data_IF_034757567175
#
_entry.id   IF_034757567175
#
_cell.length_a   1.000
_cell.length_b   1.000
_cell.length_c   1.000
_cell.angle_alpha   90.00
_cell.angle_beta   90.00
_cell.angle_gamma   90.00
#
_symmetry.space_group_name_H-M   'P 1'
#
loop_
_entity.id
_entity.type
_entity.pdbx_description
1 polymer ?
#
# COMPACT_ATOMS: atom_id res chain seq x y z
N UNK A 1 1.70 -9.73 -11.79
CA UNK A 1 0.89 -9.31 -10.94
C UNK A 1 1.51 -10.11 -10.37
N UNK A 2 1.97 -11.68 -10.00
CA UNK A 2 2.97 -12.34 -8.72
C UNK A 2 3.71 -11.73 -8.26
N UNK A 3 4.63 -10.93 -9.40
CA UNK A 3 6.00 -10.08 -8.03
C UNK A 3 5.47 -8.72 -7.51
N UNK A 4 4.68 -8.41 -8.17
CA UNK A 4 3.85 -7.07 -7.42
C UNK A 4 3.19 -7.67 -6.54
N UNK A 5 2.60 -9.16 -6.29
CA UNK A 5 1.90 -9.04 -5.03
C UNK A 5 2.54 -9.52 -3.67
N UNK A 6 3.98 -10.31 -4.54
CA UNK A 6 4.96 -10.60 -3.42
C UNK A 6 5.51 -9.24 -2.75
N UNK A 7 5.98 -8.34 -3.76
CA UNK A 7 6.46 -7.35 -3.51
C UNK A 7 6.02 -6.72 -2.46
N UNK A 8 4.56 -6.28 -2.75
CA UNK A 8 4.33 -5.33 -2.14
C UNK A 8 3.73 -5.56 -0.91
N UNK A 9 2.35 -6.95 -1.13
CA UNK A 9 1.65 -7.65 0.33
C UNK A 9 2.54 -8.52 0.71
N UNK A 10 3.33 -9.25 0.45
CA UNK A 10 4.31 -10.47 1.42
C UNK A 10 5.56 -9.46 2.23
N UNK A 11 6.10 -8.79 1.27
CA UNK A 11 7.46 -7.82 0.97
C UNK A 11 7.48 -6.97 1.86
N UNK A 12 6.79 -5.62 1.57
CA UNK A 12 6.46 -4.26 1.60
C UNK A 12 5.71 -4.18 2.82
N UNK A 13 4.57 -4.64 3.05
CA UNK A 13 3.43 -4.58 4.16
C UNK A 13 3.60 -5.88 5.20
N UNK A 14 4.57 -6.93 4.89
CA UNK A 14 4.81 -7.98 5.28
C UNK A 14 3.03 -8.74 6.35
N UNK A 15 2.58 -8.58 5.11
CA UNK A 15 0.73 -9.66 4.98
C UNK A 15 0.39 -8.93 6.15
N UNK A 16 0.53 -7.65 6.98
CA UNK A 16 0.05 -6.86 7.73
C UNK A 16 -1.30 -5.92 7.61
N UNK A 17 -1.53 -6.08 6.00
CA UNK A 17 -2.56 -4.99 5.50
C UNK A 17 -3.68 -5.55 5.37
N UNK A 18 -4.60 -5.42 5.20
CA UNK A 18 -5.98 -6.14 4.50
C UNK A 18 -5.65 -5.71 2.54
N UNK A 19 -5.59 -6.29 2.10
CA UNK A 19 -5.22 -6.80 0.53
C UNK A 19 -6.93 -7.36 -0.43
N UNK A 20 -7.17 -6.15 -1.05
CA UNK A 20 -8.27 -6.63 -1.69
C UNK A 20 -8.08 -6.58 -3.64
N UNK A 21 -8.23 -7.68 -3.64
CA UNK A 21 -8.05 -7.40 -5.24
C UNK A 21 -8.99 -7.13 -6.22
N UNK A 22 -8.92 -5.70 -7.30
CA UNK A 22 -9.87 -5.26 -8.08
C UNK A 22 -10.07 -5.63 -9.37
N UNK A 23 -10.41 -6.22 -9.88
CA UNK A 23 -10.50 -6.26 -11.23
C UNK A 23 -10.94 -5.67 -12.28
N UNK A 24 -10.50 -4.96 -13.12
CA UNK A 24 -11.22 -3.85 -14.09
C UNK A 24 -11.36 -4.42 -15.64
N UNK A 25 -12.05 -3.59 -16.62
CA UNK A 25 -11.86 -3.98 -17.32
C UNK A 25 -13.32 -4.86 -18.05
N UNK A 26 -14.43 -5.02 -16.97
CA UNK A 26 -14.87 -5.94 -16.95
C UNK A 26 -16.25 -5.29 -18.12
N UNK A 27 -16.50 -4.07 -18.55
CA UNK A 27 -17.63 -3.94 -19.49
C UNK A 27 -18.10 -4.73 -20.13
N UNK A 28 -17.88 -5.75 -20.72
CA UNK A 28 -17.95 -6.69 -22.05
C UNK A 28 -18.38 -7.92 -21.30
N UNK A 29 -18.22 -8.19 -19.99
CA UNK A 29 -18.46 -9.43 -19.38
C UNK A 29 -20.47 -9.30 -19.19
N UNK A 30 -21.44 -10.19 -19.11
CA UNK A 30 -22.96 -9.67 -19.20
C UNK A 30 -22.97 -9.65 -17.49
N UNK A 31 -22.30 -10.50 -16.74
CA UNK A 31 -21.94 -10.13 -15.56
C UNK A 31 -20.42 -9.97 -15.22
N UNK A 32 -20.18 -9.12 -14.20
CA UNK A 32 -18.82 -8.64 -13.81
C UNK A 32 -18.07 -10.03 -13.15
N UNK A 33 -18.30 -10.61 -12.48
CA UNK A 33 -18.51 -11.33 -11.23
C UNK A 33 -18.26 -12.52 -12.19
N UNK A 34 -18.38 -13.09 -13.10
CA UNK A 34 -18.36 -14.58 -13.84
C UNK A 34 -16.47 -14.57 -14.41
N UNK A 35 -15.88 -13.41 -14.00
CA UNK A 35 -14.67 -13.43 -14.80
C UNK A 35 -13.59 -13.78 -13.23
N UNK A 36 -14.06 -13.69 -12.06
CA UNK A 36 -13.53 -14.09 -10.96
C UNK A 36 -13.61 -15.64 -10.71
N UNK A 37 -15.54 -16.02 -10.82
CA UNK A 37 -15.56 -17.39 -11.08
C UNK A 37 -14.40 -18.11 -11.88
N UNK A 38 -14.30 -17.63 -12.98
CA UNK A 38 -13.47 -18.43 -13.61
C UNK A 38 -11.89 -18.41 -13.48
N UNK A 39 -11.53 -17.40 -12.84
CA UNK A 39 -9.72 -17.40 -12.78
C UNK A 39 -9.33 -17.18 -11.54
N UNK A 40 -10.53 -17.21 -10.79
CA UNK A 40 -9.99 -17.50 -8.94
C UNK A 40 -8.99 -18.50 -9.07
N UNK A 41 -9.24 -19.55 -9.23
CA UNK A 41 -8.11 -21.28 -8.99
C UNK A 41 -6.80 -21.07 -10.04
N UNK A 42 -6.35 -19.75 -11.12
CA UNK A 42 -5.40 -19.17 -11.51
C UNK A 42 -4.85 -18.58 -10.19
N UNK A 43 -5.32 -17.51 -9.84
CA UNK A 43 -4.92 -16.79 -8.78
C UNK A 43 -4.36 -17.41 -7.63
N UNK A 44 -5.22 -17.99 -7.09
CA UNK A 44 -4.88 -19.14 -6.01
C UNK A 44 -3.65 -19.84 -6.24
N UNK A 45 -3.25 -21.00 -7.57
CA UNK A 45 -2.77 -21.41 -8.46
C UNK A 45 -1.03 -20.67 -7.97
N UNK A 46 -1.26 -19.07 -8.03
CA UNK A 46 -0.02 -18.09 -8.20
C UNK A 46 0.07 -18.19 -6.68
N UNK A 47 -0.68 -18.83 -5.54
CA UNK A 47 -0.29 -17.50 -4.47
C UNK A 47 -1.03 -16.95 -4.00
N UNK A 48 -1.85 -15.89 -4.93
CA UNK A 48 -2.12 -14.58 -4.22
C UNK A 48 -3.66 -14.86 -3.75
N UNK A 49 -3.22 -14.59 -2.80
CA UNK A 49 -4.84 -14.24 -1.46
C UNK A 49 -5.35 -12.47 -1.31
N UNK A 50 -6.29 -12.97 -1.31
CA UNK A 50 -6.89 -11.40 -0.59
C UNK A 50 -8.17 -11.22 0.29
N UNK A 51 -7.93 -10.43 0.76
CA UNK A 51 -9.82 -10.78 1.90
C UNK A 51 -10.88 -10.67 1.38
N UNK A 52 -11.09 -9.83 -0.24
CA UNK A 52 -11.92 -9.52 -0.82
C UNK A 52 -11.74 -8.93 -2.17
N UNK A 53 -12.40 -9.52 -2.98
CA UNK A 53 -12.14 -8.52 -4.54
C UNK A 53 -13.50 -7.73 -4.94
N UNK A 54 -13.20 -7.23 -6.00
CA UNK A 54 -14.41 -6.55 -7.03
C UNK A 54 -14.19 -6.37 -8.56
N UNK A 55 -14.98 -7.06 -8.66
CA UNK A 55 -15.47 -7.41 -10.01
C UNK A 55 -16.04 -5.82 -10.96
N UNK A 56 -15.14 -4.80 -11.79
CA UNK A 56 -15.37 -3.71 -11.75
C UNK A 56 -15.36 -3.14 -13.53
N UNK A 57 -15.93 -2.19 -14.25
CA UNK A 57 -15.29 -1.49 -15.08
C UNK A 57 -15.33 -0.40 -14.55
N UNK A 58 -14.41 0.62 -15.35
CA UNK A 58 -14.56 2.06 -15.26
C UNK A 58 -14.87 2.77 -16.30
N UNK A 59 -15.77 1.92 -17.39
CA UNK A 59 -15.64 2.59 -18.22
C UNK A 59 -17.47 3.27 -18.44
N UNK A 60 -17.33 4.62 -18.22
CA UNK A 60 -18.89 5.20 -17.82
C UNK A 60 -19.54 5.84 -18.98
N UNK A 61 -19.10 6.19 -20.68
CA UNK A 61 -19.06 6.27 -21.69
C UNK A 61 -19.26 5.59 -22.93
N UNK A 62 -19.39 4.17 -22.95
CA UNK A 62 -19.35 3.79 -23.67
C UNK A 62 -21.12 3.20 -24.36
N UNK A 63 -22.29 3.00 -23.55
CA UNK A 63 -23.19 2.85 -23.80
C UNK A 63 -24.14 2.94 -22.41
N UNK A 64 -25.51 2.96 -22.75
CA UNK A 64 -26.29 2.94 -21.52
C UNK A 64 -26.19 2.03 -20.61
N UNK A 65 -26.18 0.41 -21.10
CA UNK A 65 -25.62 -0.45 -20.35
C UNK A 65 -24.53 -0.68 -19.62
N UNK A 66 -23.35 0.06 -20.22
CA UNK A 66 -22.16 0.50 -19.40
C UNK A 66 -22.15 1.05 -17.63
N UNK A 67 -22.98 2.42 -18.33
CA UNK A 67 -23.21 3.49 -16.91
C UNK A 67 -23.98 2.35 -16.02
N UNK A 68 -24.68 1.55 -15.97
CA UNK A 68 -25.28 0.71 -14.70
C UNK A 68 -24.36 0.12 -14.18
N UNK A 69 -23.76 -0.92 -15.46
CA UNK A 69 -22.14 -1.42 -14.29
C UNK A 69 -21.12 -0.37 -14.04
N UNK A 70 -21.13 0.61 -14.59
CA UNK A 70 -20.68 1.73 -14.03
C UNK A 70 -20.77 2.10 -12.46
N UNK A 71 -22.15 2.10 -12.24
CA UNK A 71 -22.60 2.39 -11.29
C UNK A 71 -22.53 1.56 -10.01
N UNK A 72 -22.74 -0.19 -10.72
CA UNK A 72 -22.80 -1.25 -9.87
C UNK A 72 -21.34 -1.29 -9.19
N UNK A 73 -20.27 -1.27 -10.44
CA UNK A 73 -18.94 -1.07 -9.86
C UNK A 73 -18.91 -0.16 -9.11
N UNK A 74 -19.20 1.17 -8.67
CA UNK A 74 -19.20 1.73 -7.34
C UNK A 74 -19.40 1.53 -6.43
N UNK A 75 -20.78 0.64 -6.46
CA UNK A 75 -21.11 0.11 -4.94
C UNK A 75 -20.56 -0.65 -5.01
N UNK A 76 -19.88 -2.16 -5.54
CA UNK A 76 -19.35 -2.88 -5.12
C UNK A 76 -17.64 -2.47 -4.64
N UNK A 77 -17.27 -1.57 -5.36
CA UNK A 77 -15.91 -1.21 -4.78
C UNK A 77 -15.81 -0.31 -3.36
N UNK A 78 -17.11 0.23 -3.00
CA UNK A 78 -17.41 1.05 -1.66
C UNK A 78 -17.87 -0.50 -0.97
N UNK A 79 -18.62 -1.26 -1.28
CA UNK A 79 -18.69 -2.25 -0.11
C UNK A 79 -17.81 -2.98 0.41
N UNK A 80 -16.69 -3.17 -0.89
CA UNK A 80 -15.64 -3.74 -0.24
C UNK A 80 -14.45 -2.95 0.84
N UNK A 81 -14.77 -1.78 -0.18
CA UNK A 81 -13.58 -0.88 0.70
C UNK A 81 -14.34 -0.97 2.64
N UNK A 82 -15.66 -0.41 2.64
CA UNK A 82 -15.98 -0.77 4.27
C UNK A 82 -16.46 -1.99 4.89
N UNK A 83 -16.38 -3.06 4.46
CA UNK A 83 -16.11 -4.15 4.65
C UNK A 83 -14.62 -4.51 5.48
N UNK A 84 -13.66 -3.77 4.82
CA UNK A 84 -12.25 -4.33 5.12
C UNK A 84 -11.44 -2.66 5.76
N UNK A 85 -11.75 -1.74 5.92
CA UNK A 85 -11.44 -0.57 5.80
C UNK A 85 -12.85 0.67 6.82
N UNK A 86 -12.59 -0.37 8.01
CA UNK A 86 -13.53 0.34 9.15
C UNK A 86 -12.34 1.27 10.33
N UNK A 87 -13.46 2.04 11.00
CA UNK A 87 -12.83 2.85 12.08
C UNK A 87 -12.73 1.88 13.49
N UNK A 88 -12.93 0.59 13.05
CA UNK A 88 -12.70 -0.28 14.35
C UNK A 88 -10.92 -1.30 14.05
N UNK A 89 -10.98 -1.03 12.89
CA UNK A 89 -9.51 -1.64 12.42
C UNK A 89 -8.49 -0.60 12.92
N UNK A 90 -7.34 -1.04 13.80
CA UNK A 90 -5.77 0.01 14.05
C UNK A 90 -5.36 -0.36 12.74
N UNK A 91 -5.11 0.82 11.68
CA UNK A 91 -4.43 0.54 10.59
C UNK A 91 -3.21 0.54 11.26
N UNK A 92 -2.91 -0.17 10.02
CA UNK A 92 -1.43 -0.93 10.29
C UNK A 92 -0.06 0.54 9.77
N UNK A 93 0.30 0.74 10.88
CA UNK A 93 1.14 2.18 10.84
C UNK A 93 2.42 1.24 10.56
N UNK A 94 2.75 0.06 10.60
CA UNK A 94 4.44 -1.04 10.40
C UNK A 94 5.31 -0.69 12.08
N UNK A 95 4.43 0.37 13.14
CA UNK A 95 6.00 0.40 14.19
C UNK A 95 6.93 1.65 13.57
N UNK A 96 7.70 1.83 14.69
CA UNK A 96 8.89 2.59 14.42
C UNK A 96 10.04 1.62 13.52
N UNK A 97 10.43 2.57 12.34
CA UNK A 97 11.04 2.42 11.32
C UNK A 97 11.09 1.44 10.39
N UNK A 98 9.89 0.94 10.32
CA UNK A 98 9.30 -0.48 9.35
C UNK A 98 9.66 0.12 7.69
N UNK A 99 9.22 1.40 7.67
CA UNK A 99 9.43 1.99 6.47
C UNK A 99 10.86 1.68 5.64
N UNK A 100 11.88 2.15 6.50
CA UNK A 100 13.43 1.69 6.93
C UNK A 100 13.80 0.54 6.62
N UNK A 101 13.67 -0.24 7.14
CA UNK A 101 13.58 -1.71 6.91
C UNK A 101 12.95 -2.61 5.72
N UNK A 102 11.89 -2.13 5.73
CA UNK A 102 11.42 -2.98 4.48
C UNK A 102 11.83 -2.10 3.20
N UNK A 103 12.48 -0.83 2.98
CA UNK A 103 13.34 -0.20 2.26
C UNK A 103 14.68 -0.68 1.93
N UNK A 104 15.18 -1.04 3.33
CA UNK A 104 16.59 -1.73 3.09
C UNK A 104 16.48 -2.73 2.31
N UNK A 105 15.68 -4.16 2.50
CA UNK A 105 15.52 -5.24 2.32
C UNK A 105 14.99 -4.98 0.70
N UNK A 106 14.52 -3.93 0.19
CA UNK A 106 14.51 -3.59 -1.18
C UNK A 106 15.45 -3.36 -1.78
N UNK A 107 16.13 -2.35 -1.41
CA UNK A 107 17.33 -2.18 -2.35
C UNK A 107 18.71 -3.29 -2.33
N UNK A 108 18.68 -3.92 -1.13
CA UNK A 108 19.29 -5.55 -0.84
C UNK A 108 18.92 -6.23 -2.11
N UNK A 109 17.53 -6.36 -2.76
CA UNK A 109 17.17 -7.35 -3.43
C UNK A 109 17.30 -6.56 -5.05
N UNK A 110 16.84 -5.40 -5.22
CA UNK A 110 16.97 -4.62 -6.42
C UNK A 110 18.13 -4.31 -7.03
N UNK A 111 19.17 -3.91 -5.98
CA UNK A 111 20.49 -3.05 -6.14
C UNK A 111 22.25 -4.13 -5.64
N UNK A 112 21.20 -5.38 -5.20
CA UNK A 112 22.38 -5.61 -3.98
C UNK A 112 23.00 -5.22 -2.96
N UNK A 113 23.84 -5.80 -1.72
CA UNK A 113 23.77 -4.90 -0.66
C UNK A 113 24.38 -3.41 -1.48
N UNK A 114 23.58 -2.22 -0.87
CA UNK A 114 24.15 -0.62 -1.45
C UNK A 114 25.02 -0.35 -0.68
N UNK A 115 26.14 0.29 -1.09
CA UNK A 115 27.41 0.98 0.07
C UNK A 115 26.65 2.02 0.42
N UNK A 116 26.81 2.18 1.71
CA UNK A 116 26.17 3.04 2.98
C UNK A 116 25.59 4.15 2.33
N UNK A 117 27.22 4.80 1.22
CA UNK A 117 26.99 6.51 0.88
C UNK A 117 26.09 6.51 -0.32
N UNK A 118 25.15 5.13 -0.94
CA UNK A 118 24.33 5.63 -2.09
C UNK A 118 23.19 4.98 -1.98
N UNK A 119 23.04 4.35 -0.36
CA UNK A 119 21.41 4.74 0.10
C UNK A 119 20.27 5.89 -0.60
N UNK A 120 20.86 7.13 -0.47
CA UNK A 120 20.41 8.36 -0.95
C UNK A 120 19.91 8.19 -2.40
N UNK A 121 20.64 7.75 -3.06
CA UNK A 121 21.17 8.03 -4.34
C UNK A 121 19.61 7.31 -5.25
N UNK A 122 19.91 5.86 -4.33
CA UNK A 122 19.00 4.59 -4.70
C UNK A 122 17.64 5.31 -4.31
N UNK A 123 17.16 6.01 -2.66
CA UNK A 123 15.93 6.71 -2.25
C UNK A 123 15.01 7.62 -3.21
N UNK A 124 15.68 8.40 -3.93
CA UNK A 124 15.60 9.43 -4.89
C UNK A 124 14.87 8.93 -6.53
N UNK A 125 16.46 8.50 -7.25
CA UNK A 125 16.13 7.76 -8.16
C UNK A 125 15.85 6.97 -8.50
N UNK A 126 15.25 5.86 -7.62
CA UNK A 126 14.77 4.35 -7.63
C UNK A 126 12.72 5.06 -7.19
N UNK A 127 12.87 5.01 -6.13
CA UNK A 127 12.11 5.06 -5.04
C UNK A 127 11.24 6.25 -5.49
N UNK A 128 11.71 7.39 -6.00
CA UNK A 128 10.92 8.63 -6.18
C UNK A 128 11.10 9.49 -5.05
N UNK A 129 11.72 9.57 -3.75
CA UNK A 129 11.82 9.74 -2.23
C UNK A 129 12.47 11.41 -2.84
N UNK A 130 11.61 12.43 -1.85
CA UNK A 130 12.58 13.74 -1.84
C UNK A 130 13.87 13.67 -1.45
N UNK A 131 14.95 14.82 -1.34
CA UNK A 131 16.37 14.65 -0.86
C UNK A 131 16.06 14.19 0.89
N UNK A 132 15.46 14.69 1.65
CA UNK A 132 14.90 15.40 3.10
C UNK A 132 14.21 14.04 3.09
N UNK A 133 13.65 12.94 3.10
CA UNK A 133 12.41 12.04 3.28
C UNK A 133 13.66 10.77 3.41
N UNK A 134 14.80 10.97 2.02
CA UNK A 134 15.81 9.90 1.84
C UNK A 134 16.54 9.97 2.53
N UNK A 135 17.07 11.15 2.97
CA UNK A 135 18.09 11.29 4.19
C UNK A 135 17.46 10.44 5.57
N UNK A 136 16.36 11.18 5.99
CA UNK A 136 15.52 10.42 7.45
C UNK A 136 15.36 9.21 7.33
N UNK A 137 14.92 8.19 6.36
CA UNK A 137 14.82 6.87 5.79
C UNK A 137 16.60 6.33 6.31
N UNK A 138 17.27 7.36 5.25
CA UNK A 138 18.77 6.31 5.36
C UNK A 138 19.17 6.64 7.04
N UNK A 139 19.24 7.60 7.70
CA UNK A 139 19.40 7.76 9.02
C UNK A 139 18.74 6.38 9.97
N UNK A 140 17.55 5.73 9.17
CA UNK A 140 16.79 4.88 10.42
C UNK A 140 17.29 3.55 9.89
N UNK A 141 17.57 3.50 8.86
CA UNK A 141 18.60 2.37 8.38
C UNK A 141 19.76 1.91 8.79
N UNK A 142 20.55 2.82 8.77
CA UNK A 142 22.01 3.02 9.74
C UNK A 142 21.96 2.81 11.03
N UNK A 143 21.05 2.77 11.80
CA UNK A 143 20.72 2.46 13.26
C UNK A 143 21.22 4.04 14.20
N UNK A 144 20.92 4.78 13.56
CA UNK A 144 21.50 6.15 13.42
C UNK A 144 20.23 6.75 14.62
N UNK A 145 19.77 6.27 15.87
CA UNK A 145 19.33 6.87 16.29
C UNK A 145 19.27 9.02 16.14
N UNK A 146 17.75 9.18 15.60
CA UNK A 146 17.59 10.91 15.79
C UNK A 146 18.31 11.36 17.31
N UNK A 147 18.79 12.68 17.26
CA UNK A 147 18.76 12.89 18.90
C UNK A 147 17.94 13.60 19.08
N UNK A 148 17.03 13.22 20.27
CA UNK A 148 16.31 13.44 21.26
C UNK A 148 16.11 15.24 21.21
N UNK A 149 15.06 15.49 20.76
CA UNK A 149 14.95 17.19 20.49
C UNK A 149 14.63 16.98 22.30
N UNK A 150 15.02 17.85 22.70
CA UNK A 150 14.80 17.97 24.34
C UNK A 150 13.47 19.07 23.88
N UNK A 151 12.27 18.83 24.45
CA UNK A 151 11.55 19.25 24.89
C UNK A 151 11.82 20.35 26.00
N UNK A 152 11.98 20.86 25.47
CA UNK A 152 11.78 22.49 26.77
C UNK A 152 10.92 22.69 27.53
N UNK A 153 11.09 22.54 28.43
CA UNK A 153 9.84 23.01 29.69
C UNK A 153 9.41 24.57 28.91
N UNK A 154 8.24 24.32 28.10
CA UNK A 154 7.59 25.69 28.30
C UNK A 154 6.99 26.09 29.44
N UNK A 155 7.26 26.22 30.86
CA UNK A 155 6.58 26.37 32.08
C UNK A 155 4.88 27.33 31.85
N UNK A 156 4.51 25.99 33.11
CA UNK A 156 2.92 26.77 33.19
C UNK A 156 3.03 28.02 33.55
N UNK A 157 1.57 29.12 32.65
CA UNK A 157 1.27 30.22 33.17
C UNK A 157 1.21 30.25 33.95
N UNK A 158 1.17 31.73 35.00
CA UNK A 158 0.78 32.15 36.21
C UNK A 158 -0.94 31.70 36.29
N UNK A 159 -1.45 31.17 37.41
CA UNK A 159 -2.63 31.39 38.41
C UNK A 159 -2.71 32.62 37.81
N UNK A 160 -4.26 34.01 38.24
CA UNK A 160 -4.25 34.99 38.43
C UNK A 160 -4.99 35.04 40.08
N UNK A 161 -4.71 35.51 40.65
CA UNK A 161 -5.13 35.68 42.25
C UNK A 161 -6.45 36.74 41.95
#
# INVERSE_FOLDING_TARGET
>A
MQSNYRLFFEFLCEEKVPLVLVVTNLEREINMEDWYTRNVGHLEKYGIRSVGHACITAANLLDGRHRDKYQESRGILRGVIEAHCNDFMEGWTGGQGWLASSISKLVEYVAGRPKKTDIIGVLTKRCGMTKEVAHQVAQQIRGENLPQTTIENYGNPPVPS
#
